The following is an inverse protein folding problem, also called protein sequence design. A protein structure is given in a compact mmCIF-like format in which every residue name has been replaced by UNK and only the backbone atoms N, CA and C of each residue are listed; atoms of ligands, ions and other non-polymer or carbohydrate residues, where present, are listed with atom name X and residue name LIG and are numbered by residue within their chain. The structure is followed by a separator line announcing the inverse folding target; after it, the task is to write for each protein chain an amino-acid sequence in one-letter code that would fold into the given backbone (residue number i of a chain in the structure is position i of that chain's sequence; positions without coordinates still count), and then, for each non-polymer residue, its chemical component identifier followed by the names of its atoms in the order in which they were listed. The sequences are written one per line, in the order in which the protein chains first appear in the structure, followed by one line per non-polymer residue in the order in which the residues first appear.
data_IF_753075458174
#
_entry.id   IF_753075458174
#
_cell.length_a   1.000
_cell.length_b   1.000
_cell.length_c   1.000
_cell.angle_alpha   90.00
_cell.angle_beta   90.00
_cell.angle_gamma   90.00
#
_symmetry.space_group_name_H-M   'P 1'
#
loop_
_entity.id
_entity.type
_entity.pdbx_description
1 polymer ?
#
# COMPACT_ATOMS: atom_id res chain seq x y z
N UNK A 1 1.14 -19.52 -7.69
CA UNK A 1 1.41 -18.42 -7.42
C UNK A 1 1.88 -18.26 -6.23
N UNK A 2 3.22 -17.46 -6.05
CA UNK A 2 4.26 -17.80 -5.10
C UNK A 2 4.03 -16.00 -4.26
N UNK A 3 3.49 -16.20 -3.07
CA UNK A 3 3.09 -14.82 -2.55
C UNK A 3 4.82 -14.54 -1.50
N UNK A 4 4.78 -13.21 -1.48
CA UNK A 4 5.08 -12.38 -0.26
C UNK A 4 4.71 -11.64 0.66
N UNK A 5 4.37 -11.55 1.83
CA UNK A 5 3.74 -10.61 2.27
C UNK A 5 4.56 -9.58 3.03
N UNK A 6 4.19 -8.21 3.30
CA UNK A 6 4.70 -7.79 4.64
C UNK A 6 3.56 -6.80 5.34
N UNK A 7 3.77 -7.08 6.47
CA UNK A 7 2.82 -6.07 7.37
C UNK A 7 3.26 -5.03 7.62
N UNK A 8 3.08 -3.68 8.03
CA UNK A 8 3.85 -2.73 8.32
C UNK A 8 3.56 -2.14 9.72
N UNK A 9 4.15 -2.08 10.56
CA UNK A 9 4.45 -2.21 11.79
C UNK A 9 5.55 -1.28 12.31
N UNK A 10 5.22 -0.70 13.37
CA UNK A 10 6.13 0.64 14.08
C UNK A 10 6.47 -0.13 15.43
N UNK A 11 7.35 -0.36 16.45
CA UNK A 11 7.50 -0.74 17.45
C UNK A 11 6.86 0.00 18.60
N UNK A 12 6.83 1.18 18.45
CA UNK A 12 6.56 2.08 19.03
C UNK A 12 4.81 2.19 19.33
N UNK A 13 4.25 1.45 18.18
CA UNK A 13 2.76 1.57 18.39
C UNK A 13 2.10 0.29 18.71
N UNK A 14 2.28 0.24 20.23
CA UNK A 14 2.63 -0.79 21.53
C UNK A 14 0.70 -1.12 20.89
N UNK A 15 -0.14 -0.68 21.12
CA UNK A 15 -1.57 -0.22 21.01
C UNK A 15 -2.03 -1.43 19.66
N UNK A 16 -1.65 -1.58 18.31
CA UNK A 16 -1.18 -2.69 17.66
C UNK A 16 -0.48 -3.75 17.29
N UNK A 17 0.40 -3.85 18.27
CA UNK A 17 1.24 -5.01 18.28
C UNK A 17 0.58 -6.11 18.08
N UNK A 18 -0.51 -6.56 18.26
CA UNK A 18 -1.62 -7.40 18.69
C UNK A 18 -2.11 -7.88 17.78
N UNK A 19 -2.76 -6.77 16.47
CA UNK A 19 -2.70 -6.97 15.41
C UNK A 19 -1.83 -7.54 14.50
N UNK A 20 -0.81 -6.79 14.11
CA UNK A 20 0.27 -7.22 13.38
C UNK A 20 1.06 -8.45 13.50
N UNK A 21 1.28 -9.45 15.05
CA UNK A 21 0.84 -10.35 15.29
C UNK A 21 0.52 -11.29 14.87
N UNK A 22 -0.84 -11.39 15.15
CA UNK A 22 -1.97 -12.24 14.50
C UNK A 22 -2.38 -12.32 12.94
N UNK A 23 -1.70 -10.52 12.28
CA UNK A 23 -2.09 -10.97 10.64
C UNK A 23 -0.73 -11.81 9.99
N UNK A 24 0.42 -11.43 10.83
CA UNK A 24 1.13 -12.12 10.35
C UNK A 24 1.53 -13.42 10.37
N UNK A 25 1.07 -14.34 11.67
CA UNK A 25 0.88 -15.53 11.78
C UNK A 25 -0.14 -16.19 10.95
N UNK A 26 -0.94 -15.56 10.60
CA UNK A 26 -2.02 -15.92 9.66
C UNK A 26 -1.79 -16.05 8.76
N UNK A 27 -0.86 -14.80 8.19
CA UNK A 27 -0.09 -14.57 6.54
C UNK A 27 1.25 -15.90 6.76
N UNK A 28 1.50 -16.18 7.60
CA UNK A 28 3.06 -17.02 7.30
C UNK A 28 2.44 -18.41 7.13
N UNK A 29 0.87 -18.94 7.32
CA UNK A 29 0.52 -20.29 6.38
C UNK A 29 0.10 -20.20 5.02
N UNK A 30 0.74 -19.25 4.60
CA UNK A 30 0.05 -18.74 2.94
C UNK A 30 1.49 -18.44 1.87
N UNK A 31 1.86 -17.78 2.64
CA UNK A 31 3.22 -16.56 2.34
C UNK A 31 4.10 -16.44 3.13
N UNK A 32 5.52 -16.48 2.18
CA UNK A 32 6.68 -15.55 2.66
C UNK A 32 6.86 -14.43 3.28
N UNK A 33 7.37 -14.51 4.90
CA UNK A 33 7.10 -12.73 4.90
C UNK A 33 8.34 -12.12 4.73
N UNK A 34 8.04 -11.01 4.26
CA UNK A 34 9.40 -10.16 3.56
C UNK A 34 10.03 -9.90 4.57
N UNK A 35 11.64 -9.88 4.78
CA UNK A 35 12.48 -9.48 5.66
C UNK A 35 12.85 -8.01 4.82
N UNK A 36 11.59 -6.82 5.57
CA UNK A 36 11.47 -5.41 5.08
C UNK A 36 11.47 -4.63 6.50
N UNK A 37 12.41 -3.71 6.64
CA UNK A 37 12.28 -2.77 8.12
C UNK A 37 11.09 -1.99 7.67
N UNK A 38 10.27 -1.51 8.30
CA UNK A 38 9.37 -0.49 8.19
C UNK A 38 9.59 0.65 8.66
N UNK A 39 9.88 1.94 7.58
CA UNK A 39 10.16 2.95 8.24
C UNK A 39 9.78 4.03 8.66
N UNK A 40 10.27 4.45 9.81
CA UNK A 40 9.46 5.53 10.72
C UNK A 40 10.56 6.59 10.13
N UNK A 41 9.60 7.77 9.43
CA UNK A 41 10.27 9.47 8.94
C UNK A 41 9.37 9.89 9.88
N UNK A 42 9.99 10.69 10.92
CA UNK A 42 9.31 11.54 12.20
C UNK A 42 10.44 13.12 11.84
N UNK A 43 11.34 13.32 11.34
CA UNK A 43 12.34 14.61 11.07
C UNK A 43 12.66 14.43 9.73
N UNK A 44 13.62 15.33 9.71
CA UNK A 44 14.42 16.15 8.53
C UNK A 44 15.97 14.98 8.49
N UNK A 45 16.20 14.72 9.81
CA UNK A 45 17.62 13.68 10.04
C UNK A 45 16.79 12.76 9.51
N UNK A 46 15.77 12.13 9.53
CA UNK A 46 15.90 10.57 9.41
C UNK A 46 15.77 10.60 7.77
N UNK A 47 14.64 11.72 7.25
CA UNK A 47 14.89 11.30 5.93
C UNK A 47 15.84 11.94 4.42
N UNK A 48 16.92 12.27 5.77
CA UNK A 48 18.27 12.26 5.16
C UNK A 48 18.61 11.06 4.84
N UNK A 49 18.63 10.60 6.03
CA UNK A 49 19.12 9.01 6.15
C UNK A 49 18.81 8.22 5.34
N UNK A 50 17.25 8.33 4.63
CA UNK A 50 16.45 7.17 3.97
C UNK A 50 17.31 7.57 2.72
N UNK A 51 17.48 9.15 2.33
CA UNK A 51 18.04 8.89 1.24
C UNK A 51 19.29 8.93 0.72
N UNK A 52 20.58 8.94 1.81
CA UNK A 52 21.69 8.29 1.84
C UNK A 52 21.61 6.51 1.07
N UNK A 53 20.46 5.77 1.61
CA UNK A 53 20.28 4.83 1.08
C UNK A 53 19.48 4.54 -0.26
N UNK A 54 18.61 5.81 -0.41
CA UNK A 54 18.01 6.05 -1.48
C UNK A 54 18.05 6.95 -2.54
N UNK A 55 19.59 7.26 -3.26
CA UNK A 55 20.21 8.50 -3.44
C UNK A 55 19.35 9.18 -4.92
N UNK A 56 18.80 8.06 -5.91
CA UNK A 56 18.02 8.36 -6.86
C UNK A 56 15.92 8.80 -6.27
N UNK A 57 15.74 8.56 -5.42
CA UNK A 57 14.44 8.62 -4.98
C UNK A 57 14.45 10.34 -4.32
N UNK A 58 13.75 11.41 -4.62
CA UNK A 58 13.23 12.27 -4.98
C UNK A 58 11.45 12.68 -4.44
N UNK A 59 11.86 13.24 -3.14
CA UNK A 59 10.01 13.70 -2.92
C UNK A 59 9.91 15.03 -3.24
N UNK A 60 9.00 15.28 -3.86
CA UNK A 60 8.85 17.14 -4.46
C UNK A 60 7.33 17.10 -4.24
N UNK A 61 6.87 18.35 -3.63
CA UNK A 61 5.87 19.13 -3.76
C UNK A 61 5.39 19.28 -4.66
N UNK A 62 4.49 19.11 -6.02
CA UNK A 62 3.82 19.89 -7.09
C UNK A 62 2.63 20.59 -6.94
N UNK A 63 2.28 21.15 -5.60
CA UNK A 63 1.26 21.70 -4.89
C UNK A 63 0.48 20.61 -4.56
N UNK A 64 0.64 19.26 -4.34
CA UNK A 64 -0.44 18.52 -3.32
C UNK A 64 -1.10 19.34 -2.57
N UNK A 65 -2.40 18.99 -1.99
CA UNK A 65 -2.99 19.91 -1.44
C UNK A 65 -4.01 18.65 -0.73
N UNK A 66 -3.75 18.49 0.56
CA UNK A 66 -4.65 17.55 1.24
C UNK A 66 -5.72 18.02 2.29
N UNK A 67 -7.25 18.43 2.59
CA UNK A 67 -7.63 19.06 3.39
C UNK A 67 -7.00 20.69 3.48
N UNK A 68 -6.81 21.32 2.86
CA UNK A 68 -6.94 22.41 2.68
C UNK A 68 -4.70 22.86 3.16
N UNK A 69 -4.00 21.36 3.00
CA UNK A 69 -2.83 21.72 3.68
C UNK A 69 -1.81 21.06 2.70
N UNK A 70 -1.02 22.62 2.38
CA UNK A 70 0.02 21.78 1.00
C UNK A 70 1.30 21.52 1.74
N UNK A 71 1.48 20.28 0.50
CA UNK A 71 3.13 19.56 1.18
C UNK A 71 2.60 18.02 2.21
N UNK A 72 4.04 17.63 2.36
CA UNK A 72 4.35 16.20 2.57
C UNK A 72 3.94 16.47 4.46
N UNK A 73 3.70 15.45 5.00
CA UNK A 73 3.89 14.82 6.13
C UNK A 73 4.77 13.60 6.27
N UNK A 74 5.26 13.67 7.12
CA UNK A 74 6.39 13.00 7.55
C UNK A 74 5.97 11.11 7.53
N UNK A 75 5.10 11.20 8.44
CA UNK A 75 4.05 10.13 8.15
C UNK A 75 4.07 9.01 6.82
N UNK A 76 3.66 10.06 6.03
CA UNK A 76 3.45 9.85 4.11
C UNK A 76 4.70 9.72 4.06
N UNK A 77 5.79 10.33 3.85
CA UNK A 77 7.34 9.66 3.39
C UNK A 77 7.59 8.27 4.16
N UNK A 78 7.44 8.44 5.54
CA UNK A 78 7.52 6.69 5.75
C UNK A 78 6.95 5.52 5.18
N UNK A 79 5.25 6.36 4.95
CA UNK A 79 5.20 4.97 4.41
C UNK A 79 5.31 4.86 2.97
N UNK A 80 5.75 5.39 2.63
CA UNK A 80 6.34 5.37 0.84
C UNK A 80 7.94 4.72 1.02
N UNK A 81 8.71 5.33 2.17
CA UNK A 81 9.75 4.89 2.34
C UNK A 81 9.67 3.16 3.09
N UNK A 82 8.81 2.97 3.85
CA UNK A 82 8.45 1.29 3.94
C UNK A 82 8.13 0.30 2.35
N UNK A 83 7.35 0.96 1.35
CA UNK A 83 6.90 0.57 0.39
C UNK A 83 7.99 0.15 -0.69
N UNK A 84 9.13 1.31 -0.54
CA UNK A 84 10.28 1.82 -1.25
C UNK A 84 11.03 0.05 -0.96
N UNK A 85 11.47 0.29 0.14
CA UNK A 85 12.27 -0.75 0.87
C UNK A 85 11.72 -2.42 0.63
N UNK A 86 10.38 -2.48 0.57
CA UNK A 86 9.66 -3.75 0.31
C UNK A 86 9.89 -4.11 -1.09
N UNK A 87 9.42 -2.66 -1.91
CA UNK A 87 9.44 -3.13 -3.43
C UNK A 87 11.08 -3.68 -4.03
N UNK A 88 11.75 -3.41 -3.24
CA UNK A 88 13.29 -3.72 -3.61
C UNK A 88 13.81 -5.16 -3.17
N UNK A 89 13.27 -4.95 -2.25
CA UNK A 89 13.55 -6.55 -0.83
C UNK A 89 12.73 -7.69 -1.69
N UNK A 90 11.49 -7.71 -2.24
CA UNK A 90 10.75 -8.10 -2.81
C UNK A 90 11.31 -8.39 -4.47
N UNK A 91 12.24 -7.91 -5.40
CA UNK A 91 12.67 -7.77 -6.21
C UNK A 91 13.77 -8.81 -6.14
N UNK A 92 14.72 -8.75 -5.05
CA UNK A 92 15.60 -9.67 -4.65
C UNK A 92 15.37 -11.08 -4.42
N UNK A 93 14.00 -11.33 -4.18
CA UNK A 93 13.10 -12.80 -3.73
C UNK A 93 13.00 -13.39 -5.50
N UNK A 94 12.47 -14.70 -5.50
CA UNK A 94 11.92 -15.44 -6.95
C UNK A 94 10.44 -15.40 -6.59
N UNK A 95 9.64 -14.58 -5.27
CA UNK A 95 8.19 -14.67 -5.08
C UNK A 95 7.85 -13.11 -6.54
N UNK A 96 6.39 -13.76 -6.89
CA UNK A 96 5.98 -13.71 -7.80
C UNK A 96 4.85 -12.12 -7.64
N UNK A 97 4.37 -12.15 -6.52
CA UNK A 97 3.47 -11.31 -5.92
C UNK A 97 3.92 -10.87 -4.28
N UNK A 98 3.34 -9.97 -4.53
CA UNK A 98 3.87 -8.98 -3.06
C UNK A 98 2.26 -8.27 -2.30
N UNK A 99 2.07 -8.76 -1.43
CA UNK A 99 0.80 -8.24 -0.31
C UNK A 99 1.58 -7.37 0.78
N UNK A 100 0.98 -6.24 0.72
CA UNK A 100 1.35 -5.20 1.78
C UNK A 100 0.04 -4.84 2.44
N UNK A 101 0.59 -4.76 3.49
CA UNK A 101 -0.67 -4.48 4.55
C UNK A 101 -0.33 -3.85 5.51
N UNK A 102 -0.99 -3.01 6.15
CA UNK A 102 -1.10 -1.95 7.47
C UNK A 102 -1.39 -2.64 8.62
N UNK A 103 -0.91 -2.27 9.43
CA UNK A 103 -1.19 -2.95 10.64
C UNK A 103 -2.56 -2.73 11.72
N UNK A 104 -3.49 -2.35 11.28
CA UNK A 104 -4.32 -1.97 11.69
C UNK A 104 -5.03 -2.65 10.78
N UNK A 105 -5.15 -3.37 10.12
CA UNK A 105 -5.81 -4.13 9.45
C UNK A 105 -6.86 -5.39 10.31
N UNK A 106 -8.18 -6.20 10.54
CA UNK A 106 -8.37 -7.08 10.89
C UNK A 106 -9.04 -8.09 9.75
N UNK A 107 -8.76 -9.01 10.25
CA UNK A 107 -9.43 -10.09 9.11
C UNK A 107 -10.25 -11.38 8.91
N UNK A 108 -11.09 -11.27 8.29
CA UNK A 108 -12.26 -12.12 8.61
C UNK A 108 -11.43 -13.61 7.98
N UNK A 109 -12.35 -14.93 8.22
CA UNK A 109 -12.14 -16.39 8.01
C UNK A 109 -12.25 -15.82 6.14
N UNK A 110 -11.34 -17.11 5.51
CA UNK A 110 -10.87 -17.29 3.89
C UNK A 110 -10.22 -16.22 3.33
N UNK A 111 -10.05 -14.94 4.51
CA UNK A 111 -8.92 -14.14 3.50
C UNK A 111 -7.82 -14.37 2.67
N UNK A 112 -6.91 -15.04 3.04
CA UNK A 112 -6.11 -15.63 1.77
C UNK A 112 -6.74 -16.37 0.60
N UNK A 113 -8.03 -17.13 0.97
CA UNK A 113 -8.21 -18.25 -0.04
C UNK A 113 -9.20 -17.31 -1.16
N UNK A 114 -9.94 -16.42 -0.26
CA UNK A 114 -10.85 -15.21 -1.14
C UNK A 114 -9.55 -13.67 -2.10
N UNK A 115 -8.86 -13.77 -1.45
CA UNK A 115 -7.66 -13.44 -1.87
C UNK A 115 -7.24 -13.81 -3.69
N UNK A 116 -7.00 -15.24 -3.20
CA UNK A 116 -6.40 -15.63 -4.56
C UNK A 116 -7.84 -15.84 -5.52
N UNK A 117 -8.76 -16.00 -5.26
CA UNK A 117 -10.07 -16.25 -5.76
C UNK A 117 -10.56 -15.07 -6.90
N UNK A 118 -10.23 -14.09 -6.07
CA UNK A 118 -10.42 -12.43 -6.79
C UNK A 118 -9.12 -11.90 -7.29
N UNK A 119 -7.82 -12.44 -7.37
CA UNK A 119 -6.78 -12.48 -8.13
C UNK A 119 -6.95 -12.78 -9.67
N UNK A 120 -7.63 -14.49 -9.52
CA UNK A 120 -7.67 -15.03 -10.85
C UNK A 120 -8.93 -14.54 -11.29
N UNK A 121 -9.68 -13.50 -10.79
CA UNK A 121 -10.61 -12.67 -11.86
C UNK A 121 -9.99 -11.74 -12.43
N UNK A 122 -9.15 -11.38 -12.24
CA UNK A 122 -8.16 -9.80 -12.62
C UNK A 122 -8.00 -10.15 -14.01
N UNK A 123 -7.89 -9.22 -14.96
CA UNK A 123 -7.21 -9.36 -16.76
C UNK A 123 -5.69 -9.45 -16.46
N UNK A 124 -5.18 -10.36 -17.41
CA UNK A 124 -3.69 -10.55 -17.36
C UNK A 124 -3.00 -9.05 -17.51
N UNK A 125 -3.65 -7.73 -17.75
CA UNK A 125 -2.64 -6.99 -17.74
C UNK A 125 -2.52 -6.01 -16.41
N UNK A 126 -3.31 -6.40 -15.29
CA UNK A 126 -3.44 -5.59 -13.78
C UNK A 126 -2.31 -5.71 -12.81
N UNK A 127 -2.11 -4.44 -12.46
CA UNK A 127 -0.49 -3.71 -11.95
C UNK A 127 -1.13 -3.66 -10.46
N UNK A 128 -2.17 -3.07 -9.83
CA UNK A 128 -2.33 -3.04 -8.24
C UNK A 128 -4.19 -3.71 -8.12
N UNK A 129 -3.60 -4.47 -7.16
CA UNK A 129 -5.33 -4.92 -6.65
C UNK A 129 -5.56 -4.63 -5.17
N UNK A 130 -5.95 -3.52 -4.89
CA UNK A 130 -6.66 -3.44 -3.96
C UNK A 130 -7.59 -3.90 -2.83
N UNK A 131 -7.02 -4.94 -2.01
CA UNK A 131 -8.36 -5.78 -1.36
C UNK A 131 -9.07 -5.27 -0.58
N UNK A 132 -8.58 -3.70 0.21
CA UNK A 132 -9.43 -3.33 1.32
C UNK A 132 -9.84 -1.76 -0.23
N UNK A 133 -11.45 -1.40 0.28
CA UNK A 133 -11.89 -0.09 -0.55
C UNK A 133 -12.96 -0.19 0.66
N UNK A 134 -12.86 1.78 0.81
CA UNK A 134 -13.62 2.50 1.56
C UNK A 134 -15.32 2.09 0.74
N UNK A 135 -16.35 1.40 1.33
CA UNK A 135 -17.44 1.27 0.75
C UNK A 135 -18.89 2.15 0.25
N UNK A 136 -18.38 3.13 0.93
CA UNK A 136 -18.36 4.40 0.55
C UNK A 136 -18.70 5.25 -0.55
N UNK A 137 -18.04 4.68 -1.84
CA UNK A 137 -18.18 5.29 -3.25
C UNK A 137 -18.61 3.71 -4.24
N UNK A 138 -19.58 4.43 -4.22
CA UNK A 138 -19.56 3.42 -5.47
C UNK A 138 -19.26 3.81 -7.16
N UNK A 139 -18.64 2.69 -8.01
CA UNK A 139 -18.04 3.23 -9.23
C UNK A 139 -19.27 3.53 -10.05
N UNK A 140 -18.92 4.35 -10.66
CA UNK A 140 -19.99 5.09 -11.77
C UNK A 140 -20.19 3.91 -12.87
N UNK A 141 -19.23 2.70 -13.01
CA UNK A 141 -19.08 1.63 -13.91
C UNK A 141 -18.47 0.42 -13.21
N UNK A 142 -19.39 -0.38 -13.05
CA UNK A 142 -19.70 -1.62 -12.25
C UNK A 142 -19.40 -2.90 -13.60
N UNK A 143 -19.94 -2.21 -14.64
CA UNK A 143 -19.72 -3.51 -15.22
C UNK A 143 -18.81 -4.07 -16.28
N UNK A 144 -17.90 -4.44 -15.35
CA UNK A 144 -16.31 -5.89 -15.28
C UNK A 144 -17.52 -7.10 -15.70
N UNK A 145 -17.02 -8.00 -16.51
CA UNK A 145 -17.64 -9.53 -16.91
C UNK A 145 -16.97 -9.96 -15.36
N UNK A 146 -16.00 -9.75 -14.42
CA UNK A 146 -15.38 -10.06 -13.71
C UNK A 146 -16.80 -10.24 -12.55
N UNK A 147 -16.86 -11.57 -11.55
CA UNK A 147 -18.23 -11.71 -10.86
C UNK A 147 -18.07 -10.29 -8.95
N UNK A 148 -16.59 -10.27 -8.80
CA UNK A 148 -16.40 -9.83 -7.39
C UNK A 148 -15.34 -9.04 -7.70
N UNK A 149 -14.70 -8.13 -8.55
CA UNK A 149 -13.84 -7.31 -8.73
C UNK A 149 -13.96 -6.25 -10.10
N UNK A 150 -13.55 -5.05 -10.21
CA UNK A 150 -13.87 -3.68 -11.29
C UNK A 150 -12.69 -2.81 -10.86
N UNK A 151 -12.59 -1.87 -11.62
CA UNK A 151 -11.59 -1.22 -11.66
C UNK A 151 -11.15 -0.55 -10.45
N UNK A 152 -10.61 0.00 -10.11
CA UNK A 152 -10.31 0.69 -8.59
C UNK A 152 -11.17 2.26 -9.14
N UNK A 153 -11.57 2.44 -7.76
CA UNK A 153 -12.64 3.60 -8.13
C UNK A 153 -12.48 4.57 -6.53
N UNK A 154 -11.71 4.25 -5.59
CA UNK A 154 -11.19 4.62 -4.59
C UNK A 154 -10.31 5.52 -4.78
N UNK A 155 -10.51 6.82 -4.02
CA UNK A 155 -9.19 8.27 -3.98
C UNK A 155 -8.23 8.18 -3.41
N UNK A 156 -8.37 6.67 -1.86
CA UNK A 156 -7.74 6.67 -0.97
C UNK A 156 -7.54 5.48 -0.41
N UNK A 157 -6.26 4.92 0.15
CA UNK A 157 -6.17 3.95 1.03
C UNK A 157 -5.60 2.67 0.50
N UNK A 158 -4.16 2.57 1.03
CA UNK A 158 -3.18 1.72 0.88
C UNK A 158 -3.11 0.08 1.88
N UNK A 159 -4.27 0.11 2.32
CA UNK A 159 -4.29 -0.34 3.82
C UNK A 159 -3.92 -1.91 3.53
N UNK A 160 -4.50 -2.51 2.48
CA UNK A 160 -4.24 -3.97 1.91
C UNK A 160 -4.12 -3.57 0.14
N UNK A 161 -3.44 -4.29 -0.40
CA UNK A 161 -3.08 -4.31 -1.82
C UNK A 161 -2.01 -5.36 -2.14
N UNK A 162 -2.38 -6.24 -3.45
CA UNK A 162 -1.09 -6.73 -3.95
C UNK A 162 -0.80 -6.07 -5.43
N UNK A 163 0.90 -6.27 -5.53
CA UNK A 163 1.41 -5.67 -6.44
C UNK A 163 2.09 -7.01 -7.03
N UNK A 164 1.89 -7.05 -8.47
CA UNK A 164 2.78 -8.00 -9.44
C UNK A 164 4.52 -7.81 -9.27
N UNK A 165 5.39 -8.67 -9.81
CA UNK A 165 6.91 -8.58 -9.85
C UNK A 165 7.24 -7.74 -10.90
N UNK A 166 6.29 -7.56 -12.08
CA UNK A 166 6.42 -6.62 -12.87
C UNK A 166 6.34 -5.45 -12.66
N UNK A 167 5.33 -5.09 -12.15
CA UNK A 167 4.96 -3.75 -10.98
C UNK A 167 5.43 -3.22 -10.54
N UNK A 168 5.69 -4.02 -9.70
CA UNK A 168 7.00 -3.43 -8.55
C UNK A 168 7.92 -3.05 -9.27
N UNK A 169 8.61 -3.81 -9.89
CA UNK A 169 9.83 -3.24 -10.66
C UNK A 169 9.30 -1.87 -11.57
N UNK A 170 8.63 -1.45 -12.22
CA UNK A 170 7.86 -0.50 -13.22
C UNK A 170 8.19 0.78 -12.05
N UNK A 171 7.69 0.22 -10.46
CA UNK A 171 7.77 1.86 -9.90
C UNK A 171 8.34 1.95 -9.26
N UNK A 172 9.47 0.99 -9.37
CA UNK A 172 10.97 1.51 -8.52
C UNK A 172 11.53 1.91 -10.01
N UNK A 173 11.44 1.82 -11.17
CA UNK A 173 12.33 2.70 -11.84
C UNK A 173 11.66 3.70 -12.28
N UNK A 174 10.31 3.93 -12.49
CA UNK A 174 9.86 5.30 -12.16
C UNK A 174 10.08 6.29 -11.70
N UNK A 175 10.34 5.68 -9.85
CA UNK A 175 10.10 7.06 -9.04
C UNK A 175 12.13 7.02 -8.99
N UNK A 176 13.17 6.43 -9.37
CA UNK A 176 14.49 6.40 -9.53
C UNK A 176 14.65 7.59 -11.17
N UNK A 177 13.80 7.73 -11.94
CA UNK A 177 13.83 8.74 -12.56
C UNK A 177 12.99 10.08 -12.81
N UNK A 178 12.05 10.04 -12.04
CA UNK A 178 10.91 10.92 -11.74
C UNK A 178 10.70 11.34 -9.96
N UNK A 179 10.55 12.56 -9.63
CA UNK A 179 9.94 12.52 -7.86
C UNK A 179 8.87 12.11 -7.95
N UNK A 180 8.42 11.90 -6.55
CA UNK A 180 7.21 11.37 -5.98
C UNK A 180 6.85 12.55 -5.88
N UNK A 181 5.56 13.22 -6.14
CA UNK A 181 4.70 14.12 -6.22
C UNK A 181 3.24 14.24 -5.38
N UNK A 182 2.74 12.35 -5.05
CA UNK A 182 1.40 12.17 -4.83
C UNK A 182 1.93 10.91 -3.42
N UNK A 183 0.89 10.99 -2.29
CA UNK A 183 1.41 9.93 -1.58
C UNK A 183 0.64 8.20 -2.13
N UNK A 184 1.21 7.39 -1.43
CA UNK A 184 1.07 6.04 -2.45
C UNK A 184 0.03 5.77 -2.80
N UNK A 185 -1.53 6.05 -2.05
CA UNK A 185 -2.51 5.83 -2.18
C UNK A 185 -2.98 6.34 -3.45
N UNK A 186 -2.77 8.30 -3.83
CA UNK A 186 -2.56 8.37 -4.87
C UNK A 186 -2.11 8.25 -6.09
N UNK A 187 -0.70 8.01 -5.40
CA UNK A 187 0.24 7.57 -7.02
C UNK A 187 0.04 6.31 -7.92
N UNK A 188 -0.71 5.46 -7.71
CA UNK A 188 -1.67 4.44 -8.32
C UNK A 188 -2.80 4.84 -9.21
N UNK A 189 -3.54 5.56 -8.53
CA UNK A 189 -4.74 5.72 -8.96
C UNK A 189 -4.72 7.09 -9.84
N UNK A 190 -3.91 8.07 -9.34
CA UNK A 190 -4.41 9.30 -10.21
C UNK A 190 -3.04 9.16 -11.50
N UNK A 191 -2.47 8.11 -11.84
CA UNK A 191 -1.61 7.50 -13.24
C UNK A 191 -2.47 6.58 -13.93
N UNK A 192 -2.51 7.37 -14.95
CA UNK A 192 -3.12 6.53 -15.92
C UNK A 192 -2.30 5.33 -16.50
N UNK A 193 -1.06 5.19 -15.89
CA UNK A 193 -0.11 3.95 -16.81
C UNK A 193 -0.20 2.61 -15.70
N UNK A 194 -1.40 2.33 -14.94
CA UNK A 194 -1.39 1.62 -13.89
C UNK A 194 -2.87 1.17 -14.20
N UNK A 195 -2.84 -0.36 -14.36
CA UNK A 195 -4.29 -1.14 -14.18
C UNK A 195 -4.47 -1.64 -12.55
N UNK A 196 -5.26 -0.44 -12.01
CA UNK A 196 -5.67 -0.65 -11.13
C UNK A 196 -6.81 -1.41 -10.85
N UNK A 197 -7.09 -2.46 -9.78
CA UNK A 197 -8.06 -2.94 -9.45
C UNK A 197 -8.56 -3.10 -7.79
N UNK A 198 -10.36 -3.36 -7.82
CA UNK A 198 -10.31 -3.36 -6.98
C UNK A 198 -11.66 -4.47 -6.27
N UNK A 199 -12.23 -4.88 -5.44
CA UNK A 199 -13.48 -5.91 -4.72
C UNK A 199 -14.57 -4.88 -5.08
N UNK A 200 -15.46 -5.05 -5.60
CA UNK A 200 -16.75 -4.33 -6.10
C UNK A 200 -17.28 -4.49 -4.73
N UNK A 201 -18.46 -3.30 -4.54
CA UNK A 201 -18.99 -2.89 -3.26
C UNK A 201 -20.14 -3.66 -2.71
N UNK A 202 -20.73 -4.59 -3.48
CA UNK A 202 -21.27 -5.58 -3.51
C UNK A 202 -21.14 -7.03 -3.09
N UNK A 203 -19.70 -7.27 -3.35
CA UNK A 203 -18.86 -8.19 -3.24
C UNK A 203 -18.58 -7.78 -1.38
N UNK A 204 -18.20 -9.68 -0.80
CA UNK A 204 -17.12 -9.96 0.71
C UNK A 204 -16.28 -8.66 0.63
N UNK A 205 -16.09 -8.38 1.96
CA UNK A 205 -14.79 -7.62 2.04
C UNK A 205 -13.92 -8.99 3.29
N UNK A 206 -13.06 -9.37 3.40
CA UNK A 206 -12.29 -10.32 4.11
C UNK A 206 -11.62 -9.37 5.18
N UNK A 207 -11.09 -7.96 4.77
CA UNK A 207 -11.07 -7.16 5.76
C UNK A 207 -11.15 -6.38 6.13
N UNK A 208 -11.20 -5.52 7.36
CA UNK A 208 -11.61 -4.20 7.78
C UNK A 208 -10.44 -3.56 8.60
N UNK A 209 -10.74 -2.37 8.80
CA UNK A 209 -10.38 -1.62 9.75
C UNK A 209 -10.32 -1.66 11.20
N UNK A 210 -9.32 -1.66 11.77
CA UNK A 210 -9.81 -1.92 13.25
C UNK A 210 -9.80 -0.37 13.96
N UNK A 211 -11.15 -0.58 14.92
CA UNK A 211 -11.35 0.72 15.79
C UNK A 211 -10.22 0.92 16.66
N UNK A 212 -9.11 1.84 15.97
CA UNK A 212 -7.81 2.35 17.17
C UNK A 212 -7.60 3.57 16.21
N UNK A 213 -7.51 4.32 17.20
CA UNK A 213 -6.80 5.62 16.64
C UNK A 213 -5.33 5.98 15.66
N UNK A 214 -5.06 6.50 14.94
CA UNK A 214 -4.52 6.42 13.70
C UNK A 214 -2.95 7.26 14.74
N UNK A 215 -2.26 6.72 14.51
CA UNK A 215 -1.13 7.08 15.19
C UNK A 215 -0.33 8.52 14.12
N UNK A 216 -0.76 8.39 13.04
CA UNK A 216 0.27 9.19 11.52
C UNK A 216 -0.65 10.50 11.28
N UNK A 217 -2.27 10.13 11.47
CA UNK A 217 -2.83 11.40 11.04
C UNK A 217 -3.39 12.70 11.80
N UNK A 218 -3.13 12.26 12.82
CA UNK A 218 -3.69 13.17 14.19
C UNK A 218 -2.81 14.60 14.67
N UNK A 219 -1.23 14.43 14.23
CA UNK A 219 -1.10 15.83 15.03
C UNK A 219 0.16 16.32 13.99
N UNK A 220 0.29 15.77 12.81
CA UNK A 220 1.80 16.36 11.81
C UNK A 220 1.57 17.78 10.66
N UNK A 221 1.98 18.90 11.02
CA UNK A 221 1.83 19.29 9.92
C UNK A 221 2.26 19.21 8.48
N UNK A 222 1.78 19.46 7.56
CA UNK A 222 2.51 19.18 6.29
C UNK A 222 3.78 20.50 6.09
N UNK A 223 4.80 19.52 5.08
CA UNK A 223 6.19 20.51 4.98
C UNK A 223 5.94 20.43 3.59
N UNK A 224 5.86 21.71 3.10
CA UNK A 224 6.65 21.70 1.50
C UNK A 224 8.13 21.59 1.30
N UNK A 225 8.26 20.51 0.57
CA UNK A 225 9.75 20.25 0.32
C UNK A 225 10.72 20.55 -0.70
N UNK A 226 11.54 21.74 -0.87
CA UNK A 226 12.09 22.19 -2.16
C UNK A 226 12.42 21.19 -3.05
#
# INVERSE_FOLDING_TARGET
MKFAHKVFHLDKDINRTHLYLSMNEYMNKYSTELNSPTISISNQEELNNFYIDNPLVKFYNDGYEFNNEIGWRYGELGIWASNITAYKNFLRSDLEYLILMEDDIVYKEGFFDNLVDYLNQLPEDWDVFFYYAPQNKVPSDINSEAKDVCKAYQDWSCLCYVINRITAKRVIDDINNNPITLPIDYYFLKQSKYNCYTVKPNSTFYCEIADIESTFQTKQQRKVLA
#
